data_IF_083952015836
#
_entry.id   IF_083952015836
#
_cell.length_a   1.000
_cell.length_b   1.000
_cell.length_c   1.000
_cell.angle_alpha   90.00
_cell.angle_beta   90.00
_cell.angle_gamma   90.00
#
_symmetry.space_group_name_H-M   'P 1'
#
loop_
_entity.id
_entity.type
_entity.pdbx_description
1 polymer ?
#
# COMPACT_ATOMS: atom_id res chain seq x y z
N UNK A 1 -32.43 -52.12 -29.32
CA UNK A 1 -31.58 -52.93 -28.17
C UNK A 1 -30.40 -51.81 -26.89
N UNK A 2 -30.86 -51.29 -25.61
CA UNK A 2 -30.11 -50.46 -24.91
C UNK A 2 -28.83 -50.87 -24.37
N UNK A 3 -28.22 -50.30 -24.93
CA UNK A 3 -26.13 -50.16 -24.91
C UNK A 3 -26.25 -50.30 -23.15
N UNK A 4 -26.04 -51.54 -22.71
CA UNK A 4 -25.46 -51.48 -21.34
C UNK A 4 -24.15 -50.78 -21.17
N UNK A 5 -24.62 -49.48 -20.40
CA UNK A 5 -23.59 -48.49 -19.89
C UNK A 5 -23.43 -49.01 -18.48
N UNK A 6 -21.57 -48.76 -18.86
CA UNK A 6 -20.60 -49.48 -17.60
C UNK A 6 -21.09 -48.37 -16.18
N UNK A 7 -21.22 -48.98 -15.47
CA UNK A 7 -21.00 -48.50 -14.30
C UNK A 7 -19.52 -47.40 -13.38
N UNK A 8 -18.81 -47.62 -14.55
CA UNK A 8 -17.51 -46.23 -14.30
C UNK A 8 -17.83 -45.17 -15.28
N UNK A 9 -18.54 -45.24 -16.03
CA UNK A 9 -18.89 -44.37 -17.73
C UNK A 9 -19.08 -43.04 -16.75
N UNK A 10 -18.48 -41.80 -17.32
CA UNK A 10 -18.69 -40.51 -17.09
C UNK A 10 -20.10 -40.02 -17.05
N UNK A 11 -21.25 -40.72 -17.96
CA UNK A 11 -22.51 -40.32 -17.63
C UNK A 11 -23.40 -40.96 -16.73
N UNK A 12 -22.83 -42.50 -15.75
CA UNK A 12 -23.33 -42.39 -15.08
C UNK A 12 -22.60 -42.07 -13.61
N UNK A 13 -21.62 -41.73 -13.87
CA UNK A 13 -20.91 -40.81 -12.51
C UNK A 13 -21.64 -39.59 -12.30
N UNK A 14 -22.08 -39.02 -13.67
CA UNK A 14 -22.93 -37.65 -13.40
C UNK A 14 -24.33 -37.32 -13.36
N UNK A 15 -24.64 -39.12 -12.95
CA UNK A 15 -26.17 -38.98 -12.87
C UNK A 15 -27.47 -38.43 -14.06
N UNK A 16 -26.68 -38.49 -15.35
CA UNK A 16 -27.33 -38.04 -16.78
C UNK A 16 -28.27 -38.89 -16.77
N UNK A 17 -27.67 -40.34 -16.60
CA UNK A 17 -28.08 -41.69 -17.09
C UNK A 17 -30.03 -42.07 -16.44
N UNK A 18 -29.94 -41.41 -15.34
CA UNK A 18 -31.62 -41.80 -14.75
C UNK A 18 -32.21 -40.78 -15.48
N UNK A 19 -32.04 -39.28 -15.79
CA UNK A 19 -32.40 -38.29 -15.87
C UNK A 19 -33.33 -38.34 -17.03
N UNK A 20 -33.17 -39.46 -17.92
CA UNK A 20 -33.02 -39.36 -19.49
C UNK A 20 -33.96 -39.46 -20.06
N UNK A 21 -35.44 -40.12 -20.08
CA UNK A 21 -36.94 -40.32 -20.15
C UNK A 21 -38.08 -38.84 -20.08
N UNK A 22 -38.58 -38.65 -18.47
CA UNK A 22 -39.06 -37.45 -18.11
C UNK A 22 -39.36 -36.63 -18.46
N UNK A 23 -38.01 -35.80 -18.09
CA UNK A 23 -37.35 -34.31 -18.67
C UNK A 23 -37.43 -34.30 -20.05
N UNK A 24 -36.79 -35.03 -20.73
CA UNK A 24 -36.89 -34.83 -22.10
C UNK A 24 -38.70 -34.47 -22.50
N UNK A 25 -39.48 -35.50 -21.92
CA UNK A 25 -40.75 -35.24 -22.05
C UNK A 25 -41.36 -33.88 -21.85
N UNK A 26 -40.72 -33.59 -20.33
CA UNK A 26 -40.92 -32.32 -19.85
C UNK A 26 -40.51 -31.23 -20.97
N UNK A 27 -39.47 -31.13 -21.75
CA UNK A 27 -39.02 -30.26 -22.90
C UNK A 27 -39.82 -29.98 -24.17
N UNK A 28 -41.05 -30.83 -24.00
CA UNK A 28 -41.93 -31.04 -25.11
C UNK A 28 -43.05 -30.48 -25.18
N UNK A 29 -43.34 -29.86 -23.75
CA UNK A 29 -44.42 -29.27 -22.99
C UNK A 29 -44.59 -27.88 -24.00
N UNK A 30 -45.41 -27.13 -24.46
CA UNK A 30 -44.95 -25.59 -25.08
C UNK A 30 -45.26 -24.79 -24.07
N UNK A 31 -44.46 -24.20 -23.36
CA UNK A 31 -44.03 -23.48 -22.23
C UNK A 31 -44.69 -21.88 -22.80
N UNK A 32 -46.19 -21.05 -21.90
CA UNK A 32 -46.59 -20.14 -22.37
C UNK A 32 -45.27 -18.74 -22.52
N UNK A 33 -45.13 -18.74 -24.09
CA UNK A 33 -44.28 -17.58 -24.64
C UNK A 33 -44.20 -16.40 -23.89
N UNK A 34 -45.58 -15.76 -23.38
CA UNK A 34 -45.80 -14.43 -23.06
C UNK A 34 -45.79 -14.02 -21.56
N UNK A 35 -45.37 -15.24 -20.97
CA UNK A 35 -45.15 -14.66 -19.18
C UNK A 35 -43.47 -14.07 -19.50
N UNK A 36 -42.97 -14.16 -20.11
CA UNK A 36 -41.25 -13.49 -20.38
C UNK A 36 -41.15 -12.24 -20.33
N UNK A 37 -42.04 -11.43 -20.26
CA UNK A 37 -42.21 -9.99 -19.90
C UNK A 37 -41.50 -9.61 -18.55
N UNK A 38 -42.34 -10.90 -17.34
CA UNK A 38 -41.89 -10.68 -15.65
C UNK A 38 -39.94 -11.12 -16.10
N UNK A 39 -39.68 -12.07 -16.65
CA UNK A 39 -38.12 -12.19 -16.53
C UNK A 39 -37.24 -11.16 -17.65
N UNK A 40 -38.32 -10.19 -18.68
CA UNK A 40 -37.44 -9.17 -18.94
C UNK A 40 -37.44 -8.05 -18.54
N UNK A 41 -38.45 -7.68 -17.77
CA UNK A 41 -38.21 -6.99 -16.30
C UNK A 41 -37.16 -7.05 -15.38
N UNK A 42 -37.11 -8.27 -14.79
CA UNK A 42 -36.37 -8.46 -13.99
C UNK A 42 -34.49 -8.42 -14.80
N UNK A 43 -34.12 -8.86 -15.64
CA UNK A 43 -32.83 -8.88 -16.70
C UNK A 43 -33.27 -7.03 -16.59
N UNK A 44 -33.83 -6.58 -17.01
CA UNK A 44 -33.76 -5.03 -17.45
C UNK A 44 -33.44 -4.35 -15.76
N UNK A 45 -34.06 -4.34 -15.20
CA UNK A 45 -33.59 -3.89 -13.42
C UNK A 45 -32.50 -4.28 -13.37
N UNK A 46 -32.36 -5.83 -12.84
CA UNK A 46 -30.54 -6.17 -12.87
C UNK A 46 -29.70 -5.45 -13.72
N UNK A 47 -29.72 -5.51 -14.68
CA UNK A 47 -28.49 -4.61 -15.58
C UNK A 47 -28.54 -3.27 -15.15
N UNK A 48 -29.48 -2.63 -15.03
CA UNK A 48 -29.56 -1.27 -14.95
C UNK A 48 -29.06 -1.01 -12.98
N UNK A 49 -29.54 -2.04 -12.27
CA UNK A 49 -28.61 -1.56 -10.70
C UNK A 49 -27.86 -2.20 -10.97
N UNK A 50 -26.88 -2.96 -11.60
CA UNK A 50 -25.08 -3.58 -11.76
C UNK A 50 -24.28 -2.24 -12.55
N UNK A 51 -25.31 -1.24 -13.41
CA UNK A 51 -24.82 0.31 -13.77
C UNK A 51 -24.79 0.83 -12.67
N UNK A 52 -26.11 1.04 -12.00
CA UNK A 52 -25.57 1.63 -11.14
C UNK A 52 -24.81 2.03 -10.24
N UNK A 53 -24.67 0.65 -9.78
CA UNK A 53 -23.02 -0.06 -8.47
C UNK A 53 -22.19 0.24 -8.99
N UNK A 54 -21.53 0.01 -10.31
CA UNK A 54 -21.01 0.59 -11.01
C UNK A 54 -20.14 2.19 -10.90
N UNK A 55 -21.75 2.58 -11.15
CA UNK A 55 -21.08 4.10 -11.37
C UNK A 55 -20.81 5.06 -10.05
N UNK A 56 -21.48 4.23 -8.95
CA UNK A 56 -20.98 4.63 -7.64
C UNK A 56 -20.22 4.30 -6.96
N UNK A 57 -19.54 3.34 -7.51
CA UNK A 57 -18.12 2.71 -6.97
C UNK A 57 -17.15 3.50 -8.21
N UNK A 58 -17.78 3.80 -8.87
CA UNK A 58 -16.77 4.73 -10.38
C UNK A 58 -16.47 6.20 -9.33
N UNK A 59 -17.72 7.05 -9.13
CA UNK A 59 -17.75 8.06 -8.13
C UNK A 59 -16.80 8.32 -6.72
N UNK A 60 -17.23 6.93 -6.33
CA UNK A 60 -16.53 6.82 -4.83
C UNK A 60 -15.10 6.58 -4.52
N UNK A 61 -14.47 5.98 -5.60
CA UNK A 61 -13.13 5.51 -5.74
C UNK A 61 -12.48 7.22 -6.17
N UNK A 62 -10.98 7.16 -5.97
CA UNK A 62 -10.06 8.01 -6.27
C UNK A 62 -10.07 7.94 -7.71
N UNK A 63 -10.11 9.53 -8.25
CA UNK A 63 -10.06 9.69 -9.70
C UNK A 63 -8.98 9.37 -10.39
N UNK A 64 -8.27 7.83 -9.94
CA UNK A 64 -7.04 7.88 -10.81
C UNK A 64 -7.41 6.83 -12.21
N UNK A 65 -6.80 8.12 -13.05
CA UNK A 65 -7.37 7.87 -14.67
C UNK A 65 -6.03 5.98 -14.46
N UNK A 66 -6.90 4.78 -14.61
CA UNK A 66 -6.15 4.03 -15.55
C UNK A 66 -6.47 4.41 -16.67
N UNK A 67 -5.18 4.18 -17.18
CA UNK A 67 -5.41 4.37 -18.98
C UNK A 67 -6.05 2.87 -19.22
N UNK A 68 -6.71 3.42 -20.35
CA UNK A 68 -7.18 1.52 -21.21
C UNK A 68 -6.34 0.77 -21.42
N UNK A 69 -5.48 0.93 -21.49
CA UNK A 69 -3.91 0.18 -21.31
C UNK A 69 -3.23 -1.04 -20.41
N UNK A 70 -4.34 -0.91 -19.37
CA UNK A 70 -4.09 -1.67 -18.59
C UNK A 70 -5.25 -2.81 -17.76
N UNK A 71 -6.54 -2.33 -18.70
CA UNK A 71 -7.39 -3.20 -18.53
C UNK A 71 -7.15 -4.41 -18.78
N UNK A 72 -6.46 -4.50 -20.07
CA UNK A 72 -5.91 -5.62 -21.23
C UNK A 72 -5.31 -7.02 -20.43
N UNK A 73 -4.62 -6.23 -19.24
CA UNK A 73 -3.75 -7.71 -18.31
C UNK A 73 -4.25 -8.39 -17.32
N UNK A 74 -5.84 -7.58 -16.62
CA UNK A 74 -6.41 -8.01 -16.02
C UNK A 74 -7.27 -8.94 -15.89
N UNK A 75 -7.99 -9.26 -17.20
CA UNK A 75 -8.94 -9.82 -17.20
C UNK A 75 -8.52 -10.98 -17.35
N UNK A 76 -7.31 -11.92 -17.58
CA UNK A 76 -6.96 -13.11 -17.39
C UNK A 76 -6.25 -14.15 -16.11
N UNK A 77 -6.22 -13.12 -15.19
CA UNK A 77 -6.38 -13.10 -14.00
C UNK A 77 -7.22 -13.34 -13.08
N UNK A 78 -8.52 -13.06 -12.84
CA UNK A 78 -9.85 -13.65 -12.09
C UNK A 78 -10.08 -15.01 -12.49
N UNK A 79 -9.63 -15.83 -13.93
CA UNK A 79 -10.17 -17.20 -13.85
C UNK A 79 -9.27 -18.38 -13.28
N UNK A 80 -8.17 -17.96 -11.63
CA UNK A 80 -7.19 -18.41 -11.02
C UNK A 80 -7.92 -19.14 -9.67
N UNK A 81 -8.99 -20.04 -10.28
CA UNK A 81 -9.44 -21.08 -9.35
C UNK A 81 -10.20 -20.14 -8.52
N UNK A 82 -11.21 -19.89 -8.64
CA UNK A 82 -12.33 -19.53 -7.47
C UNK A 82 -12.56 -20.57 -6.37
N UNK A 83 -11.97 -21.95 -6.11
CA UNK A 83 -11.95 -23.09 -5.65
C UNK A 83 -10.71 -23.65 -5.41
N UNK A 84 -9.92 -23.40 -5.91
CA UNK A 84 -8.44 -24.58 -6.01
C UNK A 84 -7.59 -24.21 -5.08
N UNK A 85 -6.28 -25.62 -5.52
CA UNK A 85 -4.83 -25.46 -4.88
C UNK A 85 -4.55 -24.02 -4.55
N UNK A 86 -4.47 -23.09 -5.14
CA UNK A 86 -4.10 -21.57 -5.43
C UNK A 86 -4.70 -20.96 -4.37
N UNK A 87 -5.77 -20.77 -4.41
CA UNK A 87 -6.62 -19.97 -3.46
C UNK A 87 -6.26 -20.31 -1.72
N UNK A 88 -6.31 -21.91 -1.90
CA UNK A 88 -6.14 -22.33 -0.58
C UNK A 88 -4.69 -21.86 0.21
N UNK A 89 -3.74 -21.86 -1.01
CA UNK A 89 -2.25 -21.34 -0.62
C UNK A 89 -2.26 -19.46 -0.33
N UNK A 90 -2.90 -19.11 -1.28
CA UNK A 90 -3.39 -17.87 -0.72
C UNK A 90 -4.01 -17.22 0.29
N UNK A 91 -5.05 -17.87 1.07
CA UNK A 91 -5.33 -17.94 2.00
C UNK A 91 -4.97 -18.34 3.18
N UNK A 92 -3.62 -19.00 3.31
CA UNK A 92 -2.99 -19.42 3.93
C UNK A 92 -1.46 -19.00 4.11
N UNK A 93 -1.50 -18.15 3.09
CA UNK A 93 -0.46 -17.22 3.24
C UNK A 93 -0.73 -16.05 4.14
N UNK A 94 -2.11 -15.60 4.06
CA UNK A 94 -2.97 -14.43 4.64
C UNK A 94 -3.11 -14.53 6.13
N UNK A 95 -3.50 -16.17 6.53
CA UNK A 95 -3.48 -16.45 7.45
C UNK A 95 -2.23 -16.37 8.32
N UNK A 96 -0.99 -16.90 7.69
CA UNK A 96 0.17 -16.46 8.58
C UNK A 96 0.88 -15.60 8.70
N UNK A 97 0.60 -14.59 7.62
CA UNK A 97 0.80 -13.31 7.79
C UNK A 97 0.01 -12.28 9.16
N UNK A 98 -1.35 -12.51 8.99
CA UNK A 98 -1.99 -12.13 10.63
C UNK A 98 -1.78 -12.88 11.45
N UNK A 99 -1.44 -14.01 12.07
CA UNK A 99 -1.08 -14.62 12.85
C UNK A 99 -0.03 -14.26 13.28
N UNK A 100 1.29 -14.16 12.50
CA UNK A 100 2.45 -13.47 12.45
C UNK A 100 2.26 -11.88 13.34
N UNK A 101 1.37 -11.40 12.85
CA UNK A 101 1.48 -9.73 13.26
C UNK A 101 0.66 -10.00 14.67
N UNK A 102 -0.64 -10.63 14.68
CA UNK A 102 -0.99 -10.96 16.10
C UNK A 102 -0.03 -11.23 17.07
N UNK A 103 0.93 -12.26 16.64
CA UNK A 103 1.67 -12.92 17.98
C UNK A 103 2.44 -11.67 18.02
N UNK A 104 2.98 -10.76 17.34
CA UNK A 104 4.21 -9.56 17.41
C UNK A 104 3.08 -9.30 18.39
N UNK A 105 2.09 -8.54 17.77
CA UNK A 105 0.97 -7.51 18.55
C UNK A 105 0.52 -7.90 19.95
N UNK A 106 -0.09 -9.41 20.30
CA UNK A 106 0.06 -9.67 21.37
C UNK A 106 0.85 -10.22 22.33
N UNK A 107 2.37 -9.90 21.84
CA UNK A 107 3.61 -9.99 22.75
C UNK A 107 3.90 -8.37 22.78
N UNK A 108 3.50 -7.65 22.61
CA UNK A 108 3.70 -6.44 22.51
C UNK A 108 2.95 -5.75 23.54
N UNK A 109 1.26 -6.33 23.55
CA UNK A 109 0.27 -5.82 24.34
C UNK A 109 0.48 -6.99 25.76
N UNK A 110 1.18 -7.38 26.12
CA UNK A 110 2.09 -8.38 27.34
C UNK A 110 3.40 -7.62 27.65
N UNK A 111 4.15 -7.25 26.89
CA UNK A 111 5.45 -6.46 27.65
C UNK A 111 4.35 -5.49 28.14
N UNK A 112 3.80 -4.42 26.72
CA UNK A 112 3.15 -3.10 27.61
C UNK A 112 2.13 -3.34 28.84
N UNK A 113 1.59 -4.92 28.79
CA UNK A 113 1.24 -5.02 30.67
C UNK A 113 2.29 -4.99 31.55
N UNK A 114 2.97 -5.96 31.42
CA UNK A 114 4.09 -5.57 32.71
C UNK A 114 5.12 -5.02 32.85
N UNK A 115 5.38 -4.17 31.61
CA UNK A 115 5.56 -3.12 31.91
C UNK A 115 4.82 -1.95 32.38
N UNK A 116 3.75 -1.51 32.57
CA UNK A 116 2.84 -0.95 32.99
C UNK A 116 2.37 -1.44 34.58
N UNK A 117 2.31 -2.77 35.21
CA UNK A 117 2.31 -3.34 36.56
C UNK A 117 3.57 -3.12 37.00
N UNK A 118 4.65 -3.13 36.40
CA UNK A 118 6.07 -2.57 37.23
C UNK A 118 6.44 -1.37 37.23
N UNK A 119 5.91 -0.37 36.60
CA UNK A 119 5.74 0.88 36.69
C UNK A 119 4.66 1.29 37.72
N UNK A 120 3.98 0.70 37.52
CA UNK A 120 3.10 0.74 39.01
C UNK A 120 3.34 0.37 40.16
N UNK A 121 3.87 -1.02 40.52
CA UNK A 121 4.54 -1.38 41.64
C UNK A 121 6.21 -0.24 42.08
N UNK A 122 6.67 0.29 40.99
CA UNK A 122 7.60 1.50 41.01
C UNK A 122 6.71 2.23 41.91
N UNK A 123 6.10 2.72 41.47
CA UNK A 123 4.73 4.15 41.31
C UNK A 123 4.72 4.08 43.55
N UNK A 124 3.81 2.87 43.36
CA UNK A 124 4.04 2.23 44.99
C UNK A 124 4.79 2.31 45.96
N UNK A 125 5.97 1.99 45.16
CA UNK A 125 7.24 1.90 46.28
C UNK A 125 8.18 3.16 46.55
N UNK A 126 7.13 4.53 45.74
CA UNK A 126 7.74 5.67 46.26
C UNK A 126 8.87 6.53 45.11
N UNK A 127 9.11 5.87 43.92
CA UNK A 127 9.96 6.11 42.85
C UNK A 127 9.37 7.19 42.14
N UNK A 128 9.89 8.29 41.71
CA UNK A 128 9.02 9.05 40.91
C UNK A 128 9.97 8.53 39.08
N UNK A 129 8.91 8.16 38.47
CA UNK A 129 9.05 7.91 37.02
C UNK A 129 9.39 8.83 36.27
N UNK A 130 10.40 9.31 36.07
CA UNK A 130 10.54 10.30 35.21
C UNK A 130 10.55 9.85 33.53
N UNK A 131 9.33 10.23 33.00
CA UNK A 131 9.09 9.95 31.73
C UNK A 131 9.30 10.77 31.07
N UNK A 132 10.56 10.89 29.95
CA UNK A 132 11.10 11.43 28.85
C UNK A 132 9.97 11.22 27.90
N UNK A 133 9.53 12.13 27.91
CA UNK A 133 8.35 12.74 26.55
C UNK A 133 9.26 11.93 25.25
N UNK A 134 8.13 11.04 24.94
CA UNK A 134 8.40 10.67 23.46
C UNK A 134 7.88 11.69 22.49
N UNK A 135 8.81 12.43 21.92
CA UNK A 135 8.78 13.27 20.94
C UNK A 135 7.34 12.74 19.66
N UNK A 136 6.86 13.48 19.85
CA UNK A 136 5.77 14.01 19.08
C UNK A 136 6.08 13.36 17.27
N UNK A 137 4.97 12.78 16.57
CA UNK A 137 5.27 12.42 15.21
C UNK A 137 5.99 13.98 14.64
N UNK A 138 4.80 15.10 15.10
CA UNK A 138 5.51 16.38 14.24
C UNK A 138 6.75 17.03 14.65
N UNK A 139 7.00 16.66 16.04
CA UNK A 139 8.63 17.12 16.61
C UNK A 139 9.82 16.28 15.86
N UNK A 140 9.68 14.75 15.52
CA UNK A 140 10.17 14.00 14.73
C UNK A 140 10.44 14.62 13.45
N UNK A 141 9.55 15.29 12.59
CA UNK A 141 9.30 15.53 11.14
C UNK A 141 10.15 17.07 10.91
N UNK A 142 9.79 17.69 12.14
CA UNK A 142 10.71 19.21 12.15
C UNK A 142 11.78 19.27 12.25
N UNK A 143 12.58 18.32 13.41
CA UNK A 143 14.11 17.56 13.64
C UNK A 143 14.63 17.41 11.72
N UNK A 144 13.93 16.34 11.13
CA UNK A 144 14.50 15.72 9.65
C UNK A 144 14.50 16.80 8.86
N UNK A 145 13.55 17.72 9.06
CA UNK A 145 13.17 19.06 8.09
C UNK A 145 14.43 20.04 8.25
N UNK A 146 14.88 20.07 9.36
CA UNK A 146 15.73 20.83 9.87
C UNK A 146 17.24 20.64 9.46
N UNK A 147 17.16 18.78 9.70
CA UNK A 147 18.59 18.52 9.15
C UNK A 147 18.65 18.50 7.69
N UNK A 148 17.88 18.13 7.47
CA UNK A 148 17.74 17.91 5.35
C UNK A 148 18.15 19.59 5.10
N UNK A 149 17.31 20.72 5.96
CA UNK A 149 17.99 21.86 5.52
C UNK A 149 19.26 22.29 5.63
N UNK A 150 20.05 21.91 6.83
CA UNK A 150 21.09 21.97 7.38
C UNK A 150 22.35 21.04 6.11
N UNK A 151 21.70 19.91 5.85
CA UNK A 151 22.42 19.46 4.62
C UNK A 151 22.41 19.75 3.09
N UNK A 152 21.28 20.72 2.97
CA UNK A 152 20.47 21.64 1.72
C UNK A 152 21.68 22.84 1.75
N UNK A 153 22.05 23.26 2.53
CA UNK A 153 23.35 24.81 2.32
C UNK A 153 24.07 23.91 1.04
N UNK A 154 23.86 24.60 0.13
CA UNK A 154 24.23 24.03 -1.34
C UNK A 154 24.87 25.60 -1.44
N UNK A 155 26.25 25.95 -0.85
CA UNK A 155 27.09 26.85 -1.46
C UNK A 155 26.90 27.47 -2.93
N UNK A 156 25.97 28.31 -3.12
CA UNK A 156 25.63 28.71 -4.49
C UNK A 156 27.07 29.23 -4.59
N UNK A 157 27.54 29.18 -6.41
CA UNK A 157 28.90 29.31 -6.98
C UNK A 157 29.04 30.93 -6.55
N UNK A 158 27.92 31.92 -6.36
CA UNK A 158 28.29 33.43 -5.97
C UNK A 158 28.98 33.36 -4.32
N UNK A 159 28.68 32.74 -3.59
CA UNK A 159 29.06 32.38 -2.04
C UNK A 159 30.20 31.93 -2.20
N UNK A 160 30.37 30.98 -2.96
CA UNK A 160 32.28 30.41 -2.90
C UNK A 160 33.19 31.31 -3.03
N UNK A 161 32.84 32.45 -4.59
CA UNK A 161 33.51 33.63 -4.97
C UNK A 161 33.74 34.47 -3.64
N UNK A 162 32.78 35.11 -3.26
CA UNK A 162 32.69 35.88 -2.33
C UNK A 162 33.69 35.46 -1.00
N UNK A 163 33.29 34.21 -0.27
CA UNK A 163 34.22 33.61 0.53
C UNK A 163 36.15 33.97 0.29
N UNK A 164 35.88 33.18 -0.97
CA UNK A 164 37.85 33.33 -1.29
C UNK A 164 38.13 34.80 -1.65
N UNK A 165 37.63 35.74 -2.24
CA UNK A 165 37.68 37.11 -2.23
C UNK A 165 37.96 37.60 -0.93
N UNK A 166 37.47 36.93 0.15
CA UNK A 166 37.17 37.44 1.68
C UNK A 166 38.51 36.92 2.12
N UNK A 167 38.93 35.97 1.92
CA UNK A 167 39.79 35.18 1.95
C UNK A 167 41.33 35.58 1.56
N UNK A 168 40.82 35.73 0.53
CA UNK A 168 42.21 36.43 -0.09
C UNK A 168 42.35 37.73 -0.05
N UNK A 169 41.94 38.56 0.66
CA UNK A 169 42.09 40.10 1.19
C UNK A 169 42.30 39.45 2.78
N UNK A 170 42.38 38.56 3.66
CA UNK A 170 42.84 38.59 4.91
C UNK A 170 43.82 37.90 4.79
N UNK A 171 43.95 37.44 4.25
CA UNK A 171 45.86 36.49 3.70
C UNK A 171 46.56 37.98 3.21
N UNK A 172 46.60 38.70 2.25
CA UNK A 172 47.04 39.53 1.54
C UNK A 172 47.54 40.62 2.38
N UNK A 173 46.19 40.79 3.80
CA UNK A 173 46.62 41.91 5.29
C UNK A 173 47.70 40.95 6.31
N UNK A 174 47.43 40.09 6.47
CA UNK A 174 48.28 39.14 7.28
C UNK A 174 49.94 38.64 6.46
N UNK A 175 50.02 38.95 4.97
CA UNK A 175 51.32 38.92 4.62
C UNK A 175 51.76 40.22 4.76
N UNK A 176 51.28 41.81 5.00
CA UNK A 176 51.58 43.23 5.02
C UNK A 176 51.54 43.55 6.23
N UNK A 177 50.79 42.97 7.32
CA UNK A 177 51.66 43.09 8.39
C UNK A 177 52.69 41.85 9.10
N UNK A 178 52.62 40.74 8.33
CA UNK A 178 53.94 40.08 8.66
C UNK A 178 55.11 40.82 8.10
N UNK A 179 55.44 41.54 6.93
CA UNK A 179 56.30 41.61 6.36
C UNK A 179 56.80 43.39 7.11
N UNK A 180 57.82 43.86 7.71
CA UNK A 180 58.14 45.01 8.12
C UNK A 180 58.43 45.72 7.29
N UNK A 181 58.89 45.81 6.01
CA UNK A 181 59.25 46.32 5.08
C UNK A 181 58.30 46.88 3.93
N UNK A 182 57.16 46.27 4.07
CA UNK A 182 55.75 46.61 3.23
C UNK A 182 55.55 47.74 3.14
N UNK A 183 55.88 48.97 4.02
CA UNK A 183 55.29 50.11 3.86
C UNK A 183 56.64 51.04 3.09
N UNK A 184 58.12 50.74 2.54
CA UNK A 184 58.58 51.16 2.23
C UNK A 184 58.97 51.08 0.48
N UNK A 185 57.78 50.33 -0.07
CA UNK A 185 57.90 49.67 -1.49
C UNK A 185 56.70 51.31 -2.39
N UNK A 186 55.76 51.51 -1.44
CA UNK A 186 54.80 52.70 -2.24
C UNK A 186 55.07 54.02 -2.17
N UNK A 187 56.64 54.28 -1.90
CA UNK A 187 56.76 55.73 -2.49
C UNK A 187 57.94 55.87 -3.38
N UNK A 188 58.04 54.60 -4.60
CA UNK A 188 58.92 54.85 -5.72
C UNK A 188 58.31 54.95 -6.96
N UNK A 189 57.06 54.41 -7.42
CA UNK A 189 57.05 55.09 -8.93
C UNK A 189 55.64 56.29 -9.05
N UNK A 190 56.12 57.63 -9.49
CA UNK A 190 56.09 59.00 -10.19
C UNK A 190 54.40 59.39 -9.72
#
# INVERSE_FOLDING_TARGET
>A
MARKVSKHSRAARRGELAMDAEIKSLESIPTAQETDVANSIIRATAKNESLLSQKMNKKRGPKNKISKESLSKSSRSFRVDSGGRLSTKIQHSIERFKNVQFLRKSSWDTIDKVTKEELEKLRSEGFEVVSRKRKTKAERQEDNDKEILDSMEVETFGQVEEKEKEKAKEELEKEKSSNPYSLLVSDEEA
#
